data_IF_487328338498
#
_entry.id   IF_487328338498
#
_cell.length_a   1.000
_cell.length_b   1.000
_cell.length_c   1.000
_cell.angle_alpha   90.00
_cell.angle_beta   90.00
_cell.angle_gamma   90.00
#
_symmetry.space_group_name_H-M   'P 1'
#
loop_
_entity.id
_entity.type
_entity.pdbx_description
1 polymer ?
#
# COMPACT_ATOMS: atom_id res chain seq x y z
N UNK A 1 -26.93 -0.25 -17.31
CA UNK A 1 -26.40 -1.46 -15.67
C UNK A 1 -25.30 -1.05 -15.28
N UNK A 2 -25.84 0.28 -14.40
CA UNK A 2 -24.28 0.72 -13.45
C UNK A 2 -23.53 -0.39 -12.84
N UNK A 3 -22.32 -0.56 -12.85
CA UNK A 3 -21.76 -1.31 -12.41
C UNK A 3 -21.08 -0.97 -10.61
N UNK A 4 -21.36 -0.69 -9.87
CA UNK A 4 -21.21 0.34 -8.64
C UNK A 4 -19.54 -0.09 -8.29
N UNK A 5 -19.04 1.40 -8.57
CA UNK A 5 -17.77 1.39 -8.43
C UNK A 5 -17.01 0.92 -7.19
N UNK A 6 -17.59 0.30 -6.36
CA UNK A 6 -17.17 -0.88 -4.72
C UNK A 6 -16.52 -1.46 -4.82
N UNK A 7 -16.86 -2.21 -6.03
CA UNK A 7 -16.66 -4.04 -6.07
C UNK A 7 -14.64 -4.27 -6.29
N UNK A 8 -13.70 -3.25 -7.02
CA UNK A 8 -12.81 -3.52 -7.80
C UNK A 8 -11.66 -3.11 -6.13
N UNK A 9 -10.69 -3.47 -5.97
CA UNK A 9 -9.52 -2.90 -5.39
C UNK A 9 -9.01 -1.97 -5.28
N UNK A 10 -8.91 -0.35 -4.44
CA UNK A 10 -8.25 0.46 -5.00
C UNK A 10 -7.17 0.34 -6.02
N UNK A 11 -7.08 1.47 -7.22
CA UNK A 11 -5.74 1.49 -7.90
C UNK A 11 -4.72 2.39 -7.53
N UNK A 12 -5.26 3.61 -7.08
CA UNK A 12 -4.07 4.48 -6.71
C UNK A 12 -4.62 5.07 -5.10
N UNK A 13 -3.66 6.56 -4.55
CA UNK A 13 -3.58 6.41 -3.38
C UNK A 13 -4.99 7.24 -3.27
N UNK A 14 -4.77 8.13 -3.82
CA UNK A 14 -6.04 8.91 -4.39
C UNK A 14 -7.32 8.27 -3.77
N UNK A 15 -7.92 7.29 -4.83
CA UNK A 15 -8.79 6.35 -4.66
C UNK A 15 -8.89 5.33 -3.44
N UNK A 16 -8.04 5.35 -3.05
CA UNK A 16 -7.88 4.63 -1.47
C UNK A 16 -8.54 5.57 -0.44
N UNK A 17 -7.68 6.95 -0.34
CA UNK A 17 -8.54 8.09 0.02
C UNK A 17 -9.96 8.84 0.58
N UNK A 18 -9.98 8.36 -0.66
CA UNK A 18 -11.53 8.49 -1.15
C UNK A 18 -12.35 7.60 -0.82
N UNK A 19 -11.99 6.44 -0.50
CA UNK A 19 -12.86 5.29 0.21
C UNK A 19 -12.74 5.47 1.74
N UNK A 20 -12.02 5.70 1.89
CA UNK A 20 -12.10 5.63 3.81
C UNK A 20 -12.63 7.04 3.91
N UNK A 21 -12.40 8.27 3.21
CA UNK A 21 -13.52 9.11 3.42
C UNK A 21 -14.80 8.88 3.41
N UNK A 22 -15.07 8.63 2.65
CA UNK A 22 -16.73 7.77 2.29
C UNK A 22 -17.47 6.80 3.73
N UNK A 23 -16.06 5.66 3.77
CA UNK A 23 -16.45 5.26 4.69
C UNK A 23 -16.44 5.71 6.14
N UNK A 24 -16.15 6.75 6.55
CA UNK A 24 -15.61 7.76 7.60
C UNK A 24 -17.20 8.47 7.97
N UNK A 25 -17.60 8.76 6.24
CA UNK A 25 -19.13 9.90 6.20
C UNK A 25 -19.92 8.83 6.41
N UNK A 26 -20.38 7.65 5.60
CA UNK A 26 -21.28 6.77 6.21
C UNK A 26 -21.40 6.03 7.99
N UNK A 27 -20.42 6.01 8.32
CA UNK A 27 -20.05 5.78 10.03
C UNK A 27 -20.34 6.99 10.49
N UNK A 28 -20.34 8.11 10.21
CA UNK A 28 -20.98 9.50 10.71
C UNK A 28 -22.46 9.51 10.52
N UNK A 29 -23.09 9.28 9.68
CA UNK A 29 -24.32 8.93 8.87
C UNK A 29 -25.16 8.25 9.92
N UNK A 30 -24.79 7.23 9.88
CA UNK A 30 -25.32 6.31 10.54
C UNK A 30 -25.19 6.18 12.33
N UNK A 31 -24.43 7.09 12.95
CA UNK A 31 -24.15 7.63 14.34
C UNK A 31 -24.36 8.67 14.43
N UNK A 32 -25.15 9.60 13.71
CA UNK A 32 -25.76 11.35 14.39
C UNK A 32 -27.35 10.75 14.44
N UNK A 33 -27.16 10.78 16.37
CA UNK A 33 -28.70 11.27 16.93
C UNK A 33 -28.76 12.93 16.95
N UNK A 34 -30.36 12.24 16.79
CA UNK A 34 -31.09 13.87 16.55
C UNK A 34 -31.69 14.01 17.90
N UNK A 35 -31.36 15.24 18.42
CA UNK A 35 -32.15 15.43 19.72
C UNK A 35 -33.11 16.88 19.67
N UNK A 36 -34.40 16.40 19.81
CA UNK A 36 -35.19 17.73 19.87
C UNK A 36 -35.39 18.47 21.13
N UNK A 37 -35.61 19.45 21.52
CA UNK A 37 -35.28 20.00 22.94
C UNK A 37 -36.65 20.27 22.65
N UNK A 38 -37.57 19.45 23.60
CA UNK A 38 -39.02 19.78 23.99
C UNK A 38 -39.86 21.08 24.42
N UNK A 39 -38.92 21.96 24.83
CA UNK A 39 -38.90 23.16 25.19
C UNK A 39 -38.73 24.60 24.66
N UNK A 40 -37.47 24.79 24.04
CA UNK A 40 -37.15 25.52 22.37
C UNK A 40 -37.73 24.91 21.22
N UNK A 41 -38.35 23.73 20.91
CA UNK A 41 -38.10 23.03 19.63
C UNK A 41 -37.29 22.95 18.92
N UNK A 42 -35.39 23.56 19.65
CA UNK A 42 -34.19 23.37 18.92
C UNK A 42 -33.93 21.92 18.86
N UNK A 43 -33.31 21.96 17.48
CA UNK A 43 -33.42 20.22 17.12
C UNK A 43 -31.14 20.31 17.12
N UNK A 44 -30.48 19.68 18.01
CA UNK A 44 -29.30 19.59 18.10
C UNK A 44 -28.54 17.89 17.72
N UNK A 45 -28.06 18.15 16.78
CA UNK A 45 -27.53 16.86 16.06
C UNK A 45 -26.24 16.53 16.71
N UNK A 46 -26.25 15.51 17.33
CA UNK A 46 -24.66 15.17 18.28
C UNK A 46 -24.05 13.95 17.52
N UNK A 47 -23.31 13.85 16.41
CA UNK A 47 -22.26 12.85 16.17
C UNK A 47 -21.19 12.51 16.92
N UNK A 48 -22.09 10.58 16.80
CA UNK A 48 -20.67 10.37 17.78
C UNK A 48 -19.34 10.16 17.26
N UNK A 49 -18.44 10.19 18.59
CA UNK A 49 -16.78 10.31 18.07
C UNK A 49 -16.61 8.60 17.67
N UNK A 50 -16.16 8.10 16.92
CA UNK A 50 -15.76 6.46 16.28
C UNK A 50 -14.69 6.28 17.43
N UNK A 51 -14.90 4.87 18.22
CA UNK A 51 -14.00 4.38 18.79
C UNK A 51 -12.51 3.73 18.06
N UNK A 52 -11.67 3.55 19.05
CA UNK A 52 -10.65 3.28 18.12
C UNK A 52 -9.90 2.07 17.52
N UNK A 53 -11.10 1.47 17.86
CA UNK A 53 -11.09 0.00 17.42
C UNK A 53 -12.12 -0.26 15.82
N UNK A 54 -13.01 0.51 16.08
CA UNK A 54 -13.62 0.67 15.00
C UNK A 54 -12.80 1.21 13.43
N UNK A 55 -12.67 2.45 14.22
CA UNK A 55 -11.55 2.98 13.00
C UNK A 55 -10.13 2.21 12.67
N UNK A 56 -10.14 1.33 13.46
CA UNK A 56 -8.84 0.45 12.86
C UNK A 56 -9.47 -1.00 12.06
N UNK A 57 -10.38 -0.96 12.35
CA UNK A 57 -11.67 -2.61 11.99
C UNK A 57 -11.67 -1.93 10.40
N UNK A 58 -12.11 -0.84 9.88
CA UNK A 58 -12.83 -0.52 8.63
C UNK A 58 -11.39 0.44 8.12
N UNK A 59 -10.12 0.97 8.81
CA UNK A 59 -9.19 0.96 8.10
C UNK A 59 -8.61 -0.83 7.64
N UNK A 60 -8.64 -1.67 8.05
CA UNK A 60 -7.76 -2.73 7.55
C UNK A 60 -8.65 -3.88 6.71
N UNK A 61 -9.94 -3.10 6.75
CA UNK A 61 -11.09 -3.59 5.43
C UNK A 61 -10.79 -2.67 3.98
N UNK A 62 -9.68 -1.77 4.25
CA UNK A 62 -9.58 -0.55 3.04
C UNK A 62 -8.16 -0.61 2.65
N UNK A 63 -7.24 -0.69 3.71
CA UNK A 63 -5.66 -0.38 3.58
C UNK A 63 -5.19 -1.66 3.64
N UNK A 64 -4.15 -1.82 2.46
CA UNK A 64 -3.46 -3.23 2.11
C UNK A 64 -2.15 -3.31 3.42
N UNK A 65 -2.38 -3.70 4.89
CA UNK A 65 -1.29 -3.84 5.96
C UNK A 65 -0.86 -5.00 6.23
N UNK A 66 0.39 -5.10 6.66
CA UNK A 66 1.69 -6.27 6.67
C UNK A 66 2.63 -6.09 8.03
N UNK A 67 2.92 -7.04 8.12
CA UNK A 67 4.12 -6.91 8.87
C UNK A 67 5.55 -7.78 7.65
N UNK A 68 6.51 -7.16 7.75
CA UNK A 68 7.71 -8.02 6.88
C UNK A 68 9.06 -8.41 8.01
N UNK A 69 8.39 -10.03 7.49
CA UNK A 69 9.62 -10.64 8.48
C UNK A 69 9.81 -12.19 7.61
N UNK A 70 10.91 -12.43 7.86
CA UNK A 70 11.38 -14.06 7.91
C UNK A 70 10.73 -14.52 8.91
N UNK A 71 10.51 -14.27 10.22
CA UNK A 71 10.01 -15.32 11.56
C UNK A 71 8.67 -15.23 10.83
N UNK A 72 8.03 -15.76 11.67
CA UNK A 72 6.57 -15.81 12.06
C UNK A 72 6.01 -15.28 13.44
N UNK A 73 6.92 -14.05 14.08
CA UNK A 73 6.51 -13.16 15.26
C UNK A 73 6.79 -11.84 14.74
N UNK A 74 5.68 -11.53 15.13
CA UNK A 74 5.48 -10.17 14.70
C UNK A 74 5.94 -9.00 15.90
N UNK A 75 5.87 -9.06 16.74
CA UNK A 75 6.33 -8.69 18.12
C UNK A 75 7.15 -7.39 18.13
N UNK A 76 8.43 -7.30 17.15
CA UNK A 76 9.06 -5.93 17.04
C UNK A 76 9.37 -5.90 15.54
N UNK A 77 8.29 -6.50 14.51
CA UNK A 77 7.77 -5.86 13.31
C UNK A 77 7.11 -4.60 12.94
N UNK A 78 7.83 -3.71 11.57
CA UNK A 78 6.87 -2.38 11.56
C UNK A 78 5.68 -2.61 10.84
N UNK A 79 4.68 -2.15 11.30
CA UNK A 79 3.94 -2.00 10.53
C UNK A 79 3.57 -1.11 9.25
N UNK A 80 3.54 -2.00 7.97
CA UNK A 80 3.69 -1.51 7.08
C UNK A 80 2.73 -1.48 6.02
N UNK A 81 2.21 0.08 4.89
CA UNK A 81 1.30 0.28 3.98
C UNK A 81 1.60 -0.05 2.68
N UNK A 82 1.15 -0.95 1.90
CA UNK A 82 1.19 -0.88 0.68
C UNK A 82 0.44 0.57 -0.27
N UNK A 83 1.54 1.16 -0.55
CA UNK A 83 1.26 2.44 -1.28
C UNK A 83 1.40 2.47 -3.15
N UNK A 84 0.00 2.47 -2.96
CA UNK A 84 -0.60 1.89 -4.44
C UNK A 84 -0.07 3.04 -5.61
N UNK A 85 0.63 4.05 -5.32
CA UNK A 85 1.14 4.88 -6.31
C UNK A 85 2.33 4.62 -6.47
N UNK A 86 3.12 4.00 -5.50
CA UNK A 86 4.97 3.80 -5.70
C UNK A 86 4.98 2.13 -5.76
N UNK A 87 3.64 1.32 -5.63
CA UNK A 87 3.28 0.12 -5.95
C UNK A 87 4.68 -0.90 -4.58
N UNK A 88 5.25 -0.17 -3.61
CA UNK A 88 5.90 -0.88 -2.47
C UNK A 88 5.37 -0.74 -1.54
N UNK A 89 5.87 -1.71 -0.15
CA UNK A 89 5.61 -1.44 1.17
C UNK A 89 6.27 0.03 1.35
N UNK A 90 5.66 1.03 2.39
CA UNK A 90 5.99 1.99 3.37
C UNK A 90 5.98 1.54 4.70
N UNK A 91 6.97 1.89 6.22
CA UNK A 91 6.71 2.26 7.29
C UNK A 91 6.18 3.23 7.86
N UNK A 92 5.66 4.01 6.75
CA UNK A 92 5.36 5.73 7.43
C UNK A 92 4.01 6.10 8.40
N UNK A 93 4.71 6.53 9.10
CA UNK A 93 3.73 7.15 10.28
C UNK A 93 3.00 7.91 9.63
N UNK A 94 3.43 9.23 8.91
CA UNK A 94 2.54 10.17 8.27
C UNK A 94 1.68 9.72 7.91
N UNK A 95 1.97 8.96 6.73
CA UNK A 95 1.01 7.87 6.11
C UNK A 95 -0.45 7.50 6.64
N UNK A 96 0.62 6.54 7.89
CA UNK A 96 -1.29 6.10 8.90
C UNK A 96 -1.46 7.24 9.41
N UNK A 97 -1.40 8.22 10.10
CA UNK A 97 -1.57 9.20 10.53
C UNK A 97 -2.63 10.04 9.42
N UNK A 98 -2.38 10.04 8.46
CA UNK A 98 -3.37 10.96 7.06
C UNK A 98 -4.27 9.70 7.30
N UNK A 99 -4.38 8.66 6.79
CA UNK A 99 -5.01 7.63 6.43
C UNK A 99 -6.39 7.75 7.76
N UNK A 100 -6.03 7.93 9.10
CA UNK A 100 -6.90 8.26 10.29
C UNK A 100 -7.69 9.72 10.72
N UNK A 101 -6.62 10.83 9.92
CA UNK A 101 -8.02 12.03 9.76
C UNK A 101 -8.81 11.93 8.64
N UNK A 102 -8.28 11.49 7.39
CA UNK A 102 -9.28 10.80 6.47
C UNK A 102 -11.02 10.49 6.49
N UNK A 103 -10.35 9.32 7.83
CA UNK A 103 -11.41 8.88 8.02
C UNK A 103 -12.25 9.97 8.81
N UNK A 104 -11.64 10.68 9.62
CA UNK A 104 -12.23 11.29 10.79
C UNK A 104 -11.64 12.44 11.41
N UNK A 105 -11.71 13.62 10.52
CA UNK A 105 -11.08 14.75 11.26
C UNK A 105 -10.62 15.12 12.69
N UNK A 106 -12.02 14.84 13.37
CA UNK A 106 -11.83 14.94 15.04
C UNK A 106 -10.95 13.73 15.44
N UNK A 107 -10.38 12.69 14.63
CA UNK A 107 -9.37 11.87 15.48
C UNK A 107 -8.39 12.82 16.04
N UNK A 108 -7.95 12.61 17.42
CA UNK A 108 -6.96 13.52 17.87
C UNK A 108 -5.39 12.99 17.72
N UNK A 109 -4.20 13.12 17.63
CA UNK A 109 -3.34 12.52 17.81
C UNK A 109 -2.27 11.33 18.57
N UNK A 110 -2.86 12.17 19.79
CA UNK A 110 -3.01 10.85 20.99
C UNK A 110 -3.94 9.45 20.79
N UNK A 111 -4.43 9.40 19.73
CA UNK A 111 -5.31 8.19 19.73
C UNK A 111 -4.62 7.47 18.51
N UNK A 112 -4.01 8.23 17.42
CA UNK A 112 -3.18 7.43 16.65
C UNK A 112 -2.10 6.00 17.09
N UNK A 113 -1.74 6.28 18.05
CA UNK A 113 -0.45 5.15 18.47
C UNK A 113 -2.01 3.41 18.99
N UNK A 114 -2.95 4.33 19.63
CA UNK A 114 -4.00 2.75 20.06
C UNK A 114 -4.90 2.60 18.98
N UNK A 115 -4.87 3.34 17.98
CA UNK A 115 -5.55 2.60 16.43
C UNK A 115 -4.84 1.83 16.20
N UNK A 116 -3.02 2.03 15.76
CA UNK A 116 -1.84 1.47 15.01
C UNK A 116 -2.01 0.09 16.07
N UNK A 117 -1.66 0.16 17.66
CA UNK A 117 -1.88 -0.74 18.03
C UNK A 117 -3.49 -1.81 17.83
N UNK A 118 -4.23 -1.06 17.32
CA UNK A 118 -5.15 -2.29 17.00
C UNK A 118 -5.22 -2.71 15.61
N UNK A 119 -4.84 -2.06 14.87
CA UNK A 119 -4.70 -2.60 13.44
C UNK A 119 -3.11 -3.56 13.35
N UNK A 120 -2.57 -3.59 14.08
CA UNK A 120 -1.55 -4.32 14.09
C UNK A 120 -2.18 -6.06 14.83
N UNK A 121 -3.29 -5.79 15.48
CA UNK A 121 -3.95 -7.45 15.99
C UNK A 121 -4.51 -7.76 14.79
N UNK A 122 -5.26 -6.82 13.61
CA UNK A 122 -6.05 -7.60 12.75
C UNK A 122 -4.84 -7.88 11.67
N UNK A 123 -3.36 -7.43 11.45
CA UNK A 123 -2.84 -7.40 10.53
C UNK A 123 -1.46 -9.12 10.35
N UNK A 124 -1.28 -9.51 9.20
CA UNK A 124 -0.88 -10.74 9.10
C UNK A 124 0.51 -10.29 8.45
N UNK A 125 1.24 -11.41 9.22
CA UNK A 125 2.97 -11.61 8.88
C UNK A 125 2.50 -11.82 7.54
N UNK A 126 3.62 -11.01 6.42
CA UNK A 126 4.38 -12.01 5.22
C UNK A 126 5.45 -11.61 5.11
N UNK A 127 6.42 -12.82 4.19
CA UNK A 127 7.66 -13.19 3.78
C UNK A 127 8.11 -11.84 3.12
N UNK A 128 9.27 -11.54 2.67
CA UNK A 128 9.79 -10.34 1.53
C UNK A 128 9.64 -10.78 0.41
N UNK A 129 9.91 -10.62 -1.03
CA UNK A 129 10.05 -11.12 -1.90
C UNK A 129 11.69 -11.73 -2.11
N UNK A 130 11.28 -13.28 -2.15
CA UNK A 130 12.55 -13.80 -2.11
C UNK A 130 13.42 -14.37 -3.15
N UNK A 131 12.64 -14.42 -4.79
CA UNK A 131 12.96 -14.49 -5.54
C UNK A 131 13.80 -14.07 -6.62
N UNK A 132 14.96 -14.95 -7.06
CA UNK A 132 16.01 -14.32 -7.45
C UNK A 132 15.75 -13.49 -9.13
N UNK A 133 14.33 -14.28 -9.26
CA UNK A 133 14.55 -13.82 -10.74
C UNK A 133 13.22 -12.45 -11.12
N UNK A 134 13.01 -12.18 -9.95
CA UNK A 134 11.72 -10.58 -9.94
C UNK A 134 12.70 -10.15 -8.90
N UNK A 135 12.71 -9.33 -10.17
CA UNK A 135 13.35 -7.46 -9.85
C UNK A 135 12.37 -6.70 -10.25
N UNK A 136 12.17 -5.98 -9.01
CA UNK A 136 11.25 -4.58 -8.75
C UNK A 136 12.37 -3.30 -9.56
N UNK A 137 11.78 -2.81 -10.35
CA UNK A 137 12.31 -1.68 -11.40
C UNK A 137 11.11 -0.68 -11.94
N UNK A 138 11.50 0.64 -12.24
CA UNK A 138 10.55 1.90 -11.96
C UNK A 138 9.28 2.17 -12.24
N UNK A 139 8.84 0.83 -13.40
CA UNK A 139 7.94 0.68 -13.93
C UNK A 139 7.08 -0.71 -13.52
N UNK A 140 7.96 -1.22 -12.84
CA UNK A 140 7.04 -2.85 -13.05
C UNK A 140 7.79 -3.89 -11.95
N UNK A 141 7.98 -5.27 -12.19
CA UNK A 141 8.33 -6.36 -11.66
C UNK A 141 9.34 -7.10 -13.09
N UNK A 142 10.64 -6.95 -13.40
CA UNK A 142 11.06 -7.69 -14.06
C UNK A 142 10.87 -9.40 -14.05
N UNK A 143 10.82 -10.62 -14.76
CA UNK A 143 10.79 -11.45 -14.81
C UNK A 143 12.37 -11.91 -15.47
N UNK A 144 13.03 -12.02 -14.64
CA UNK A 144 14.61 -12.56 -15.52
C UNK A 144 14.80 -13.74 -16.28
N UNK A 145 13.29 -14.78 -16.01
CA UNK A 145 13.35 -16.00 -17.09
C UNK A 145 12.43 -15.43 -18.18
N UNK A 146 11.54 -14.97 -17.81
CA UNK A 146 10.22 -15.12 -19.06
C UNK A 146 10.53 -13.60 -19.90
N UNK A 147 11.60 -12.88 -19.07
CA UNK A 147 11.49 -11.31 -19.68
C UNK A 147 10.40 -10.51 -19.91
N UNK A 148 9.34 -11.01 -18.92
CA UNK A 148 8.17 -10.18 -19.03
C UNK A 148 8.08 -9.47 -17.84
N UNK A 149 7.50 -8.16 -17.79
CA UNK A 149 7.18 -7.20 -16.95
C UNK A 149 5.89 -7.08 -16.53
N UNK A 150 5.51 -7.47 -15.16
CA UNK A 150 4.35 -7.53 -14.39
C UNK A 150 4.23 -6.58 -13.73
N UNK A 151 3.29 -6.11 -13.60
CA UNK A 151 2.48 -4.66 -12.58
C UNK A 151 3.01 -4.90 -11.27
N UNK A 152 3.09 -3.78 -10.80
CA UNK A 152 3.36 -3.78 -9.50
C UNK A 152 1.73 -4.53 -8.38
N UNK A 153 2.31 -4.98 -7.32
CA UNK A 153 0.71 -5.53 -6.75
C UNK A 153 1.45 -6.05 -5.47
N UNK A 154 0.43 -5.91 -4.57
CA UNK A 154 0.53 -6.29 -2.79
C UNK A 154 0.88 -7.65 -2.41
N UNK A 155 1.16 -8.27 -3.25
CA UNK A 155 1.23 -10.23 -3.87
C UNK A 155 2.93 -9.80 -3.40
N UNK A 156 3.64 -9.10 -4.28
CA UNK A 156 5.12 -8.76 -4.44
C UNK A 156 5.38 -7.72 -2.85
N UNK A 157 6.00 -8.87 -1.71
CA UNK A 157 6.51 -8.01 -0.57
C UNK A 157 7.54 -7.62 -0.90
N UNK A 158 7.53 -5.67 -1.31
CA UNK A 158 8.72 -5.45 -1.76
C UNK A 158 8.49 -3.74 -0.93
N UNK A 159 9.75 -3.67 -0.69
CA UNK A 159 10.01 -1.95 0.55
C UNK A 159 10.88 -0.96 -0.53
N UNK A 160 11.42 -1.54 -1.90
CA UNK A 160 12.20 -0.65 -2.57
C UNK A 160 12.55 -1.28 -4.03
N UNK A 161 12.51 -0.53 -5.08
CA UNK A 161 12.62 -0.73 -6.37
C UNK A 161 14.01 0.10 -6.82
N UNK A 162 14.47 -0.41 -7.87
CA UNK A 162 15.30 0.28 -8.62
C UNK A 162 14.74 1.25 -9.60
N UNK A 163 15.51 2.18 -9.70
CA UNK A 163 15.01 3.80 -10.12
C UNK A 163 15.06 3.59 -11.87
N UNK A 164 15.71 2.97 -12.20
CA UNK A 164 15.38 2.65 -13.86
C UNK A 164 14.65 1.89 -14.29
N UNK A 165 13.61 2.23 -15.27
CA UNK A 165 12.76 1.82 -16.68
C UNK A 165 13.01 0.62 -17.03
N UNK A 166 12.16 -0.74 -16.74
CA UNK A 166 12.37 -1.73 -17.63
C UNK A 166 12.29 -1.54 -19.26
N UNK A 167 13.14 -1.40 -20.08
CA UNK A 167 13.03 -1.49 -21.85
C UNK A 167 13.14 -2.49 -22.28
N UNK A 168 12.62 -3.58 -23.18
CA UNK A 168 12.35 -5.07 -23.25
C UNK A 168 13.61 -4.20 -24.79
N UNK A 169 15.04 -4.75 -24.93
CA UNK A 169 15.96 -4.46 -25.93
C UNK A 169 15.41 -4.97 -27.37
N UNK A 170 15.04 -3.86 -28.02
CA UNK A 170 14.99 -3.99 -29.76
C UNK A 170 15.98 -4.63 -30.80
N UNK A 171 17.12 -4.78 -29.76
CA UNK A 171 18.24 -4.89 -30.69
C UNK A 171 19.28 -5.45 -29.25
N UNK A 172 20.57 -6.17 -29.91
CA UNK A 172 21.65 -6.35 -29.07
C UNK A 172 22.66 -5.01 -29.37
N UNK A 173 22.81 -3.93 -28.03
CA UNK A 173 23.59 -3.04 -28.01
C UNK A 173 25.27 -3.36 -28.89
N UNK A 174 25.61 -2.56 -29.79
CA UNK A 174 27.21 -3.23 -29.69
C UNK A 174 27.79 -1.98 -30.05
N UNK A 175 29.42 -2.08 -29.62
CA UNK A 175 30.21 -0.76 -29.52
C UNK A 175 30.68 0.01 -31.00
N UNK A 176 31.15 1.00 -31.06
CA UNK A 176 32.07 1.21 -32.54
C UNK A 176 32.87 -0.14 -33.21
N UNK A 177 32.83 -0.86 -32.81
CA UNK A 177 33.73 -1.83 -33.66
C UNK A 177 32.49 -3.09 -33.95
N UNK A 178 31.34 -2.95 -33.43
CA UNK A 178 30.16 -3.83 -33.61
C UNK A 178 30.19 -5.02 -32.60
N UNK A 179 31.41 -5.00 -31.58
CA UNK A 179 31.11 -6.18 -30.83
C UNK A 179 30.10 -6.06 -29.49
N UNK A 180 29.77 -7.04 -29.09
CA UNK A 180 28.19 -7.20 -27.99
C UNK A 180 29.14 -7.12 -26.45
N UNK A 181 28.50 -7.26 -25.75
CA UNK A 181 28.77 -7.56 -24.06
C UNK A 181 29.46 -8.68 -24.24
N UNK A 182 28.70 -9.41 -24.35
CA UNK A 182 29.33 -10.89 -24.57
C UNK A 182 30.45 -11.56 -25.07
N UNK A 183 31.01 -10.46 -26.47
CA UNK A 183 32.16 -10.33 -27.39
C UNK A 183 33.33 -10.00 -26.22
N UNK A 184 32.79 -8.37 -25.56
CA UNK A 184 33.37 -7.94 -24.63
C UNK A 184 33.91 -9.03 -23.17
N UNK A 185 32.90 -9.60 -22.42
CA UNK A 185 33.16 -10.73 -21.80
C UNK A 185 34.30 -11.88 -21.98
N UNK A 186 34.04 -12.53 -23.16
CA UNK A 186 34.59 -13.83 -23.69
C UNK A 186 35.93 -12.76 -23.97
N UNK A 187 36.40 -11.79 -24.66
CA UNK A 187 38.02 -11.53 -24.54
C UNK A 187 38.35 -11.13 -23.47
N UNK A 188 37.73 -10.45 -22.21
CA UNK A 188 38.53 -10.49 -21.11
C UNK A 188 38.61 -11.72 -20.23
N UNK A 189 37.26 -12.79 -20.11
CA UNK A 189 37.55 -14.26 -19.54
C UNK A 189 38.30 -15.11 -20.45
N UNK A 190 39.00 -14.73 -21.44
CA UNK A 190 40.08 -15.68 -21.86
C UNK A 190 39.01 -17.09 -22.39
N UNK A 191 38.02 -16.79 -23.17
CA UNK A 191 37.14 -17.38 -23.58
C UNK A 191 36.55 -18.50 -21.97
N UNK A 192 36.60 -18.17 -21.10
CA UNK A 192 36.44 -19.58 -20.17
C UNK A 192 34.78 -18.97 -19.54
N UNK A 193 33.81 -18.77 -20.42
CA UNK A 193 32.80 -18.20 -20.16
C UNK A 193 31.76 -19.52 -20.62
#
# INVERSE_FOLDING_TARGET
MEVREQEHPPRTMKELENRIFKAGEEWRAEHTETKVNETTGDVTEKVAIPQTFTVAKILSEIVTFTFISKSNIADYSLLYIYDLDEGIYTASNDLFNLLCKTFDVRIKPREWPQIKLMVRTLTKIRKPLESSNLIPVQNGIINLETKELFPFSPKYVITSKISTAYHAPKRVPTDREGKTFDDWLNSIACNDS
#
